data_IF_087475534885
#
_entry.id   IF_087475534885
#
_cell.length_a   1.000
_cell.length_b   1.000
_cell.length_c   1.000
_cell.angle_alpha   90.00
_cell.angle_beta   90.00
_cell.angle_gamma   90.00
#
_symmetry.space_group_name_H-M   'P 1'
#
loop_
_entity.id
_entity.type
_entity.pdbx_description
1 polymer ?
#
# COMPACT_ATOMS: atom_id res chain seq x y z
N UNK A 1 -46.47 -16.94 -8.97
CA UNK A 1 -44.57 -17.06 -9.59
C UNK A 1 -44.37 -16.06 -7.85
N UNK A 2 -43.79 -16.98 -7.34
CA UNK A 2 -42.85 -16.33 -5.87
C UNK A 2 -41.81 -16.14 -6.64
N UNK A 3 -41.27 -14.75 -6.24
CA UNK A 3 -40.37 -13.98 -6.43
C UNK A 3 -39.12 -14.38 -5.09
N UNK A 4 -37.84 -15.27 -5.52
CA UNK A 4 -37.06 -15.51 -3.95
C UNK A 4 -36.73 -14.34 -3.37
N UNK A 5 -37.32 -14.44 -1.86
CA UNK A 5 -36.94 -13.66 -0.89
C UNK A 5 -34.95 -13.45 -0.86
N UNK A 6 -34.89 -11.98 -1.07
CA UNK A 6 -33.62 -11.17 -0.42
C UNK A 6 -31.67 -11.92 -1.16
N UNK A 7 -32.01 -11.34 -2.22
CA UNK A 7 -30.10 -10.76 -2.64
C UNK A 7 -29.71 -10.18 -1.44
N UNK A 8 -29.51 -10.11 -0.31
CA UNK A 8 -29.01 -9.34 0.69
C UNK A 8 -27.42 -9.39 -0.39
N UNK A 9 -27.51 -8.34 -0.57
CA UNK A 9 -26.33 -7.68 -1.27
C UNK A 9 -25.96 -6.87 0.12
N UNK A 10 -25.05 -7.98 0.67
CA UNK A 10 -23.81 -7.51 1.39
C UNK A 10 -22.92 -6.53 1.11
N UNK A 11 -23.33 -5.31 0.79
CA UNK A 11 -22.61 -3.87 0.40
C UNK A 11 -22.17 -4.03 2.44
N UNK A 12 -21.12 -5.29 2.76
CA UNK A 12 -20.06 -4.61 3.56
C UNK A 12 -19.39 -3.27 3.18
N UNK A 13 -19.98 -2.19 3.87
CA UNK A 13 -19.42 -0.80 4.10
C UNK A 13 -17.65 -1.24 4.38
N UNK A 14 -16.85 -1.33 3.83
CA UNK A 14 -15.37 -1.66 3.67
C UNK A 14 -15.31 -0.23 4.42
N UNK A 15 -15.49 0.20 5.51
CA UNK A 15 -15.08 1.62 6.33
C UNK A 15 -13.58 1.02 6.76
N UNK A 16 -12.33 1.09 5.89
CA UNK A 16 -11.06 1.59 6.02
C UNK A 16 -11.48 2.74 6.66
N UNK A 17 -11.62 3.08 7.74
CA UNK A 17 -11.02 4.38 8.66
C UNK A 17 -9.97 4.87 7.75
N UNK A 18 -10.67 6.28 7.41
CA UNK A 18 -9.71 7.03 6.37
C UNK A 18 -7.81 7.34 6.90
N UNK A 19 -7.75 6.94 8.43
CA UNK A 19 -6.27 7.06 9.15
C UNK A 19 -5.68 5.40 8.13
N UNK A 20 -6.31 4.60 8.42
CA UNK A 20 -6.01 3.41 7.76
C UNK A 20 -5.69 3.52 5.92
N UNK A 21 -6.80 3.83 5.69
CA UNK A 21 -6.35 3.86 4.33
C UNK A 21 -5.37 4.60 3.73
N UNK A 22 -5.07 6.36 4.69
CA UNK A 22 -4.06 7.06 4.32
C UNK A 22 -2.70 6.57 4.68
N UNK A 23 -3.20 5.38 5.65
CA UNK A 23 -1.37 4.82 5.85
C UNK A 23 -1.50 3.95 5.03
N UNK A 24 -1.59 3.21 4.41
CA UNK A 24 -1.80 1.99 3.40
C UNK A 24 -1.70 2.69 2.14
N UNK A 25 -2.03 4.07 1.88
CA UNK A 25 -1.68 4.77 0.75
C UNK A 25 -0.26 5.20 0.60
N UNK A 26 0.36 5.53 1.92
CA UNK A 26 1.38 6.12 2.38
C UNK A 26 2.58 5.12 1.96
N UNK A 27 2.36 3.94 2.81
CA UNK A 27 3.13 2.71 2.58
C UNK A 27 3.05 2.27 1.32
N UNK A 28 2.30 1.64 0.36
CA UNK A 28 1.90 1.45 -1.14
C UNK A 28 2.80 2.61 -1.92
N UNK A 29 2.60 3.75 -1.68
CA UNK A 29 3.18 4.93 -2.29
C UNK A 29 5.10 4.70 -2.19
N UNK A 30 5.20 4.58 -1.07
CA UNK A 30 6.59 4.50 -0.94
C UNK A 30 7.44 2.99 -1.52
N UNK A 31 6.27 2.30 -1.74
CA UNK A 31 6.58 0.93 -2.21
C UNK A 31 6.91 1.07 -3.44
N UNK A 32 5.65 1.49 -4.08
CA UNK A 32 5.67 1.85 -5.53
C UNK A 32 7.16 3.07 -6.01
N UNK A 33 7.10 3.72 -5.27
CA UNK A 33 8.56 4.56 -5.56
C UNK A 33 9.78 3.69 -5.55
N UNK A 34 9.65 2.70 -4.58
CA UNK A 34 10.96 1.89 -3.90
C UNK A 34 11.27 0.89 -5.23
N UNK A 35 10.31 0.26 -5.74
CA UNK A 35 10.19 -0.48 -7.23
C UNK A 35 10.79 0.29 -8.10
N UNK A 36 10.13 1.34 -8.59
CA UNK A 36 10.42 2.44 -9.51
C UNK A 36 11.93 3.13 -9.30
N UNK A 37 12.53 3.27 -8.47
CA UNK A 37 14.00 3.52 -8.30
C UNK A 37 14.69 2.42 -8.52
N UNK A 38 14.57 0.58 -8.49
CA UNK A 38 15.25 -0.34 -8.72
C UNK A 38 15.39 -0.89 -10.12
N UNK A 39 13.90 -0.22 -11.00
CA UNK A 39 14.38 -0.36 -12.04
C UNK A 39 14.93 0.79 -12.79
N UNK A 40 14.46 2.17 -12.70
CA UNK A 40 15.74 3.02 -12.83
C UNK A 40 17.20 2.99 -12.84
N UNK A 41 17.48 2.49 -11.33
CA UNK A 41 18.92 2.43 -10.98
C UNK A 41 19.53 0.82 -11.10
N UNK A 42 18.70 0.11 -11.17
CA UNK A 42 19.38 -1.13 -11.15
C UNK A 42 19.49 -1.57 -9.64
N UNK A 43 19.86 -0.97 -8.56
CA UNK A 43 19.74 -0.89 -7.29
C UNK A 43 18.63 -0.62 -6.02
N UNK A 44 18.40 -0.94 -5.02
CA UNK A 44 17.49 -0.75 -3.97
C UNK A 44 17.96 0.82 -3.25
N UNK A 45 16.67 2.14 -3.17
CA UNK A 45 17.03 3.13 -2.59
C UNK A 45 16.98 2.60 -1.07
N UNK A 46 18.34 3.05 -0.14
CA UNK A 46 18.43 3.51 0.99
C UNK A 46 16.99 3.62 1.90
N UNK A 47 16.91 3.67 3.29
CA UNK A 47 15.39 3.92 3.96
C UNK A 47 15.11 4.98 4.19
N UNK A 48 16.48 5.53 4.20
CA UNK A 48 16.47 7.19 4.20
C UNK A 48 15.98 8.20 3.33
N UNK A 49 16.41 7.20 1.79
CA UNK A 49 15.53 8.05 0.56
C UNK A 49 14.48 7.86 0.65
N UNK A 50 13.82 6.57 1.19
CA UNK A 50 12.29 6.24 1.06
C UNK A 50 11.32 6.93 2.01
N UNK A 51 11.88 7.36 3.08
CA UNK A 51 11.26 7.95 3.90
C UNK A 51 11.75 9.70 3.72
N UNK A 52 12.52 10.19 3.12
CA UNK A 52 12.78 11.65 3.05
C UNK A 52 11.41 11.97 1.73
N UNK A 53 11.49 11.19 0.72
CA UNK A 53 10.52 10.84 -0.43
C UNK A 53 9.09 10.84 0.26
N UNK A 54 8.80 9.90 0.51
CA UNK A 54 7.54 9.60 1.24
C UNK A 54 7.09 10.21 1.78
N UNK A 55 7.33 10.39 3.05
CA UNK A 55 7.62 11.62 4.50
C UNK A 55 6.62 10.63 4.95
N UNK A 56 7.62 9.67 5.49
CA UNK A 56 7.16 8.57 6.36
C UNK A 56 8.34 8.10 7.05
N UNK A 57 7.62 7.32 8.40
CA UNK A 57 9.05 6.86 9.53
C UNK A 57 10.06 6.00 8.87
N UNK A 58 11.18 5.78 9.65
CA UNK A 58 11.97 4.17 8.97
C UNK A 58 11.45 3.21 9.00
N UNK A 59 10.62 3.03 10.01
CA UNK A 59 9.93 1.59 9.93
C UNK A 59 8.58 1.14 8.95
N UNK A 60 7.98 2.84 8.53
CA UNK A 60 7.10 2.68 7.43
C UNK A 60 8.08 2.24 6.02
N UNK A 61 9.09 2.99 5.96
CA UNK A 61 10.16 2.99 4.51
C UNK A 61 10.65 1.40 4.65
N UNK A 62 11.33 1.16 5.80
CA UNK A 62 12.09 -0.55 5.94
C UNK A 62 10.61 -1.61 5.29
N UNK A 63 9.50 -1.33 6.11
CA UNK A 63 8.29 -2.00 5.17
C UNK A 63 7.87 -2.01 3.70
N UNK A 64 7.65 -0.90 3.76
CA UNK A 64 7.44 -0.09 1.84
C UNK A 64 8.94 -0.62 1.45
N UNK A 65 9.97 -0.95 1.58
CA UNK A 65 10.97 -1.83 1.10
C UNK A 65 10.87 -3.73 0.54
N UNK A 66 10.56 -3.91 2.06
CA UNK A 66 10.35 -5.66 1.95
C UNK A 66 9.05 -5.67 1.00
N UNK A 67 8.04 -5.09 0.67
CA UNK A 67 7.11 -5.22 -0.12
C UNK A 67 6.98 -5.33 -1.34
N UNK A 68 8.40 -4.05 -1.63
CA UNK A 68 8.53 -3.84 -2.77
C UNK A 68 9.85 -4.70 -3.58
N UNK A 69 10.44 -5.61 -2.92
CA UNK A 69 11.04 -6.72 -2.99
C UNK A 69 10.51 -7.98 -2.67
N UNK A 70 9.31 -8.14 -1.77
CA UNK A 70 8.30 -9.42 -2.71
C UNK A 70 7.47 -9.61 -3.23
N UNK A 71 7.40 -8.63 -4.37
CA UNK A 71 6.50 -8.37 -5.30
C UNK A 71 5.09 -7.78 -4.66
N UNK A 72 4.59 -6.92 -5.28
CA UNK A 72 3.51 -6.24 -4.71
C UNK A 72 2.01 -7.00 -4.53
N UNK A 73 2.02 -7.83 -3.35
CA UNK A 73 0.48 -8.42 -3.69
C UNK A 73 -0.60 -8.20 -3.23
#
# INVERSE_FOLDING_TARGET
MQTPPGTIQSAEPVIYDEVTLRRWTRTRTAAQWALDYYQDKGEWPAIKQIAGRAGVSTGTAHNALKQAKSGIA
#
